data_IF_624971667640
#
_entry.id   IF_624971667640
#
_cell.length_a   1.000
_cell.length_b   1.000
_cell.length_c   1.000
_cell.angle_alpha   90.00
_cell.angle_beta   90.00
_cell.angle_gamma   90.00
#
_symmetry.space_group_name_H-M   'P 1'
#
loop_
_entity.id
_entity.type
_entity.pdbx_description
1 polymer ?
#
# COMPACT_ATOMS: atom_id res chain seq x y z
N UNK A 1 -8.70 19.67 7.09
CA UNK A 1 -7.02 20.01 7.73
C UNK A 1 -7.35 20.02 5.71
N UNK A 2 -6.00 21.83 5.22
CA UNK A 2 -6.33 21.14 4.08
C UNK A 2 -4.29 21.26 3.16
N UNK A 3 -3.54 20.68 2.91
CA UNK A 3 -2.55 20.89 2.33
C UNK A 3 -2.44 21.15 1.29
N UNK A 4 -1.63 21.71 0.82
CA UNK A 4 -1.27 22.56 -1.16
C UNK A 4 0.39 21.66 -1.24
N UNK A 5 0.29 21.58 -2.14
CA UNK A 5 1.33 20.89 -3.15
C UNK A 5 1.82 21.63 -4.42
N UNK A 6 3.06 22.03 -5.09
CA UNK A 6 3.84 22.83 -5.58
C UNK A 6 3.36 22.08 -6.69
N UNK A 7 3.22 21.56 -8.05
CA UNK A 7 3.62 21.26 -9.16
C UNK A 7 3.81 22.36 -9.98
N UNK A 8 4.68 21.54 -11.33
CA UNK A 8 5.10 22.33 -12.36
C UNK A 8 3.98 22.39 -12.86
N UNK A 9 3.82 23.00 -14.31
CA UNK A 9 3.26 22.77 -15.51
C UNK A 9 3.07 21.18 -15.97
N UNK A 10 4.25 20.68 -16.06
CA UNK A 10 3.79 19.43 -16.46
C UNK A 10 3.43 18.50 -15.74
N UNK A 11 3.78 18.39 -14.66
CA UNK A 11 3.30 17.53 -13.34
C UNK A 11 1.87 17.77 -13.03
N UNK A 12 1.34 18.83 -13.51
CA UNK A 12 -0.27 19.29 -13.25
C UNK A 12 -1.19 18.33 -14.30
N UNK A 13 -0.09 18.94 -15.33
CA UNK A 13 -0.90 18.15 -16.96
C UNK A 13 -1.07 16.69 -17.01
N UNK A 14 -0.01 16.20 -16.15
CA UNK A 14 -0.32 14.49 -15.85
C UNK A 14 -1.00 14.09 -15.17
N UNK A 15 -1.45 14.67 -13.73
CA UNK A 15 -1.72 14.06 -12.58
C UNK A 15 -3.09 13.92 -13.07
N UNK A 16 -3.68 15.56 -13.82
CA UNK A 16 -4.91 16.17 -14.54
C UNK A 16 -5.88 14.59 -15.02
N UNK A 17 -4.57 14.93 -16.35
CA UNK A 17 -4.90 13.47 -17.59
C UNK A 17 -5.19 12.23 -16.51
N UNK A 18 -4.76 11.43 -15.58
CA UNK A 18 -4.46 9.96 -14.87
C UNK A 18 -5.86 10.37 -14.01
N UNK A 19 -6.39 11.96 -13.12
CA UNK A 19 -7.54 11.61 -12.21
C UNK A 19 -8.55 11.82 -13.42
N UNK A 20 -8.66 12.18 -14.58
CA UNK A 20 -9.79 12.39 -15.85
C UNK A 20 -10.36 10.92 -16.29
N UNK A 21 -8.82 9.95 -16.48
CA UNK A 21 -8.72 8.90 -17.14
C UNK A 21 -9.63 7.57 -15.93
N UNK A 22 -9.56 8.07 -14.71
CA UNK A 22 -9.91 6.93 -13.30
C UNK A 22 -11.48 7.79 -13.06
N UNK A 23 -11.98 9.11 -13.86
CA UNK A 23 -12.83 9.31 -13.35
C UNK A 23 -13.13 9.87 -11.82
N UNK A 24 -12.08 10.37 -11.38
CA UNK A 24 -11.60 11.27 -10.15
C UNK A 24 -11.49 12.56 -10.09
N UNK A 25 -11.11 13.23 -8.59
CA UNK A 25 -10.62 14.50 -8.58
C UNK A 25 -8.75 14.28 -8.75
N UNK A 26 -8.44 15.04 -8.90
CA UNK A 26 -6.88 15.37 -8.80
C UNK A 26 -6.47 14.81 -7.00
N UNK A 27 -6.90 15.55 -6.10
CA UNK A 27 -7.13 15.44 -4.55
C UNK A 27 -7.24 13.66 -4.32
N UNK A 28 -8.46 12.97 -4.69
CA UNK A 28 -8.23 11.62 -4.54
C UNK A 28 -7.26 10.92 -5.28
N UNK A 29 -7.09 11.21 -6.41
CA UNK A 29 -5.93 10.10 -7.26
C UNK A 29 -4.58 10.82 -6.37
N UNK A 30 -4.30 11.77 -5.87
CA UNK A 30 -3.11 11.96 -4.75
C UNK A 30 -3.62 11.34 -3.25
N UNK A 31 -4.30 11.44 -3.03
CA UNK A 31 -4.70 10.51 -1.76
C UNK A 31 -4.63 9.01 -1.42
N UNK A 32 -4.64 8.79 -2.81
CA UNK A 32 -5.53 6.68 -2.70
C UNK A 32 -3.74 6.64 -3.22
N UNK A 33 -3.31 7.50 -3.97
CA UNK A 33 -1.67 6.98 -4.27
C UNK A 33 -0.96 7.24 -2.93
N UNK A 34 -1.12 8.03 -2.23
CA UNK A 34 -0.50 8.28 -0.46
C UNK A 34 -0.87 6.98 -0.09
N UNK A 35 -1.85 6.39 0.18
CA UNK A 35 -2.21 5.02 1.01
C UNK A 35 -1.56 4.33 0.41
N UNK A 36 -1.96 3.72 -0.96
CA UNK A 36 -1.49 2.70 -1.34
C UNK A 36 0.24 2.46 -1.38
N UNK A 37 0.91 3.27 -1.26
CA UNK A 37 2.55 3.43 -1.10
C UNK A 37 2.57 3.08 0.59
N UNK A 38 1.69 3.41 1.28
CA UNK A 38 1.50 3.26 2.77
C UNK A 38 1.34 1.98 3.01
N UNK A 39 0.52 1.30 2.66
CA UNK A 39 0.46 0.22 2.31
C UNK A 39 0.84 -0.87 2.18
N UNK A 40 1.50 -0.91 0.72
CA UNK A 40 2.62 -1.52 -0.16
C UNK A 40 3.57 -1.66 0.95
N UNK A 41 4.32 -0.77 1.77
CA UNK A 41 5.08 -0.38 2.56
C UNK A 41 5.43 -1.19 4.06
N UNK A 42 4.17 -0.90 4.38
CA UNK A 42 3.41 -1.89 5.59
C UNK A 42 3.28 -3.44 5.40
N UNK A 43 2.55 -3.81 4.01
CA UNK A 43 2.83 -5.18 3.69
C UNK A 43 4.36 -6.00 3.55
N UNK A 44 4.67 -5.30 2.98
CA UNK A 44 6.50 -5.93 2.46
C UNK A 44 7.16 -6.07 4.14
N UNK A 45 7.13 -4.91 5.38
CA UNK A 45 7.84 -5.05 6.28
C UNK A 45 7.02 -5.98 6.88
N UNK A 46 5.55 -6.26 7.21
CA UNK A 46 5.07 -8.06 7.69
C UNK A 46 5.13 -9.09 6.82
N UNK A 47 5.20 -8.88 5.41
CA UNK A 47 6.35 -10.62 4.55
C UNK A 47 7.20 -10.84 5.11
N UNK A 48 8.23 -9.74 5.40
CA UNK A 48 9.67 -9.66 5.68
C UNK A 48 9.60 -10.50 6.92
N UNK A 49 9.24 -9.98 7.86
CA UNK A 49 8.93 -10.77 9.52
C UNK A 49 8.31 -12.33 9.86
N UNK A 50 7.27 -12.06 8.54
CA UNK A 50 6.78 -13.80 8.37
C UNK A 50 7.86 -14.18 8.20
N UNK A 51 8.21 -14.10 6.91
CA UNK A 51 9.80 -15.03 6.27
C UNK A 51 10.92 -15.19 7.39
N UNK A 52 11.30 -14.26 7.84
CA UNK A 52 12.62 -14.26 9.10
C UNK A 52 11.93 -14.97 10.43
N UNK A 53 10.71 -15.26 10.69
CA UNK A 53 9.97 -16.55 11.49
C UNK A 53 10.23 -17.58 10.53
N UNK A 54 9.91 -17.97 9.62
CA UNK A 54 9.67 -18.95 8.82
C UNK A 54 11.31 -19.64 8.65
N UNK A 55 11.94 -18.69 8.65
CA UNK A 55 13.88 -19.12 8.61
C UNK A 55 14.15 -19.51 9.61
N UNK A 56 13.47 -19.16 10.90
CA UNK A 56 13.71 -19.33 12.18
C UNK A 56 13.38 -20.85 12.59
N UNK A 57 12.36 -20.46 11.77
CA UNK A 57 11.17 -22.20 12.33
C UNK A 57 12.01 -23.58 11.93
N UNK A 58 13.01 -23.23 11.13
CA UNK A 58 13.45 -24.33 10.46
C UNK A 58 12.81 -24.77 9.11
N UNK A 59 12.24 -23.35 8.78
CA UNK A 59 11.15 -24.11 7.40
C UNK A 59 10.46 -24.89 7.62
N UNK A 60 9.77 -25.10 8.71
CA UNK A 60 8.38 -25.41 8.42
C UNK A 60 7.25 -25.41 8.32
N UNK A 61 6.44 -25.92 8.01
CA UNK A 61 5.22 -25.17 7.53
C UNK A 61 4.17 -25.43 8.68
N UNK A 62 3.19 -24.39 9.03
CA UNK A 62 2.13 -24.75 10.13
C UNK A 62 1.04 -24.99 9.59
N UNK A 63 0.43 -25.31 10.37
CA UNK A 63 -1.39 -25.72 10.15
C UNK A 63 -1.71 -24.44 9.57
N UNK A 64 -3.28 -24.84 8.88
CA UNK A 64 -3.75 -23.11 7.94
C UNK A 64 -4.90 -22.90 9.39
N UNK A 65 -4.79 -23.67 10.11
CA UNK A 65 -5.88 -23.46 11.25
C UNK A 65 -5.27 -21.91 12.38
N UNK A 66 -3.65 -22.56 12.23
CA UNK A 66 -2.99 -20.79 12.82
C UNK A 66 -2.87 -19.92 12.04
N UNK A 67 -3.03 -19.86 10.52
CA UNK A 67 -2.79 -18.56 10.26
C UNK A 67 -4.65 -17.78 10.43
N UNK A 68 -5.80 -18.44 10.35
CA UNK A 68 -7.24 -18.09 10.38
C UNK A 68 -7.12 -17.36 11.93
N UNK A 69 -6.70 -17.64 12.87
CA UNK A 69 -6.19 -16.94 14.26
C UNK A 69 -5.14 -15.69 14.26
N UNK A 70 -4.34 -15.96 12.88
CA UNK A 70 -3.82 -14.56 13.24
C UNK A 70 -4.53 -13.38 12.39
N UNK A 71 -5.92 -13.96 11.67
CA UNK A 71 -6.29 -12.74 10.55
C UNK A 71 -8.01 -13.12 10.70
N UNK A 72 -8.41 -13.03 12.03
CA UNK A 72 -9.91 -13.16 12.65
C UNK A 72 -10.23 -14.00 11.31
N UNK A 73 -10.68 -14.91 10.71
CA UNK A 73 -10.76 -15.99 10.36
C UNK A 73 -11.58 -17.16 10.65
#
# INVERSE_FOLDING_TARGET
>A
MAFSIRLTEEERNLADSYAKLHSMSMGEAFKKALFERIEDEYDIAIANEAYDEYLKSGKKSRPIGELWKDVDL
#
